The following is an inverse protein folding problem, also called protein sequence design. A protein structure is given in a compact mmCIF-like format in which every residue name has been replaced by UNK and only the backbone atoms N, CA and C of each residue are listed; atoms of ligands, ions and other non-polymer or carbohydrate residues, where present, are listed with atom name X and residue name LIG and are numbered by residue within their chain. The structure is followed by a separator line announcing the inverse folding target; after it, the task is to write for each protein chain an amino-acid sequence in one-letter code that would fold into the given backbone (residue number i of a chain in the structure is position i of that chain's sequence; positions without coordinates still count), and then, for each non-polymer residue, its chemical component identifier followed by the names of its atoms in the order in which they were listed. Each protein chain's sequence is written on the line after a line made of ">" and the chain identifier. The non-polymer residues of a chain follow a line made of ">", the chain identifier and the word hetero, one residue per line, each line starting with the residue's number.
data_IF_174710634700
#
_entry.id   IF_174710634700
#
_cell.length_a   1.000
_cell.length_b   1.000
_cell.length_c   1.000
_cell.angle_alpha   90.00
_cell.angle_beta   90.00
_cell.angle_gamma   90.00
#
_symmetry.space_group_name_H-M   'P 1'
#
loop_
_entity.id
_entity.type
_entity.pdbx_description
1 polymer ?
#
# COMPACT_ATOMS: atom_id res chain seq x y z
N UNK A 1 14.10 15.83 7.31
CA UNK A 1 13.18 14.65 7.08
C UNK A 1 13.42 14.07 5.98
N UNK A 2 13.66 12.93 5.97
CA UNK A 2 14.03 11.92 4.29
C UNK A 2 12.36 11.68 3.79
N UNK A 3 12.51 12.17 2.66
CA UNK A 3 10.85 12.06 2.04
C UNK A 3 10.64 10.68 1.98
N UNK A 4 9.55 10.74 2.85
CA UNK A 4 8.94 9.02 2.59
C UNK A 4 7.98 8.43 1.94
N UNK A 5 8.74 8.61 0.62
CA UNK A 5 8.38 8.41 -1.13
C UNK A 5 9.38 7.87 -1.51
N UNK A 6 8.85 6.80 -3.14
CA UNK A 6 10.10 6.63 -4.14
C UNK A 6 9.74 7.37 -5.27
N UNK A 7 11.07 8.34 -5.46
CA UNK A 7 11.40 9.07 -6.50
C UNK A 7 11.25 8.42 -7.79
N UNK A 8 10.89 8.74 -8.62
CA UNK A 8 10.81 8.11 -10.07
C UNK A 8 10.83 8.67 -10.70
N UNK A 9 11.85 8.97 -11.88
CA UNK A 9 12.26 9.94 -13.13
C UNK A 9 11.93 9.48 -14.34
N UNK A 10 11.37 10.37 -15.26
CA UNK A 10 11.37 10.13 -16.75
C UNK A 10 12.16 11.24 -17.08
N UNK A 11 13.45 11.21 -17.45
CA UNK A 11 14.90 11.43 -18.74
C UNK A 11 14.49 11.13 -20.06
N UNK A 12 13.92 11.66 -20.85
CA UNK A 12 13.70 11.56 -22.32
C UNK A 12 13.89 13.14 -23.07
N UNK A 13 14.87 13.12 -24.22
CA UNK A 13 15.33 14.10 -25.08
C UNK A 13 14.03 14.88 -25.50
N UNK A 14 13.74 15.87 -25.90
CA UNK A 14 12.63 16.96 -26.06
C UNK A 14 11.53 17.15 -25.05
N UNK A 15 11.45 15.99 -24.06
CA UNK A 15 10.46 16.81 -23.06
C UNK A 15 10.65 17.78 -22.70
N UNK A 16 11.74 18.13 -22.49
CA UNK A 16 12.21 19.47 -21.27
C UNK A 16 11.88 20.63 -21.80
N UNK A 17 12.01 20.26 -23.53
CA UNK A 17 12.35 21.69 -24.79
C UNK A 17 10.35 21.84 -24.91
N UNK A 18 9.58 20.68 -25.04
CA UNK A 18 8.26 21.09 -24.91
C UNK A 18 7.40 21.63 -23.57
N UNK A 19 8.17 21.33 -22.48
CA UNK A 19 7.85 21.94 -21.25
C UNK A 19 8.27 23.60 -21.07
N UNK A 20 9.40 23.77 -21.55
CA UNK A 20 9.92 25.20 -21.78
C UNK A 20 9.08 25.78 -22.72
N UNK A 21 8.71 25.41 -23.87
CA UNK A 21 8.11 25.46 -24.62
C UNK A 21 6.72 26.24 -24.15
N UNK A 22 5.98 25.15 -23.60
CA UNK A 22 4.61 25.55 -22.69
C UNK A 22 4.62 26.61 -21.94
N UNK A 23 5.96 26.90 -21.17
CA UNK A 23 6.25 27.73 -20.14
C UNK A 23 6.25 29.16 -20.85
N UNK A 24 6.73 29.07 -21.66
CA UNK A 24 7.14 30.29 -22.79
C UNK A 24 5.76 31.08 -23.14
N UNK A 25 5.30 29.89 -23.90
CA UNK A 25 3.50 30.29 -24.47
C UNK A 25 2.74 30.51 -23.84
N UNK A 26 2.67 29.96 -22.74
CA UNK A 26 1.22 30.48 -21.95
C UNK A 26 1.86 30.90 -20.36
N UNK A 27 0.39 31.94 -19.98
CA UNK A 27 0.24 31.84 -19.34
C UNK A 27 0.50 31.27 -17.32
N UNK A 28 1.65 31.23 -16.39
CA UNK A 28 1.49 30.31 -15.45
C UNK A 28 0.28 29.17 -15.26
N UNK A 29 -0.17 30.40 -14.84
CA UNK A 29 -1.57 29.57 -14.42
C UNK A 29 -2.05 27.99 -15.47
N UNK A 30 -2.77 29.20 -17.03
CA UNK A 30 -2.61 28.02 -17.93
C UNK A 30 -1.70 26.67 -18.64
N UNK A 31 -0.36 27.48 -18.43
CA UNK A 31 0.51 26.34 -18.39
C UNK A 31 0.44 25.21 -17.25
N UNK A 32 0.18 25.46 -16.06
CA UNK A 32 -0.29 24.34 -15.07
C UNK A 32 -1.29 23.39 -15.90
N UNK A 33 -2.20 24.09 -15.99
CA UNK A 33 -3.58 23.21 -16.51
C UNK A 33 -2.90 22.38 -17.71
N UNK A 34 -2.60 22.60 -18.95
CA UNK A 34 -2.50 22.30 -19.83
C UNK A 34 -1.36 21.00 -19.22
N UNK A 35 -0.26 21.23 -18.43
CA UNK A 35 0.82 20.00 -18.55
C UNK A 35 0.13 19.33 -17.14
N UNK A 36 -1.12 19.94 -16.34
CA UNK A 36 -1.75 18.76 -15.49
C UNK A 36 -2.85 17.85 -15.91
N UNK A 37 -3.20 18.41 -17.24
CA UNK A 37 -4.04 17.19 -18.41
C UNK A 37 -3.27 16.44 -18.95
N UNK A 38 -1.88 17.06 -19.56
CA UNK A 38 -0.92 16.10 -20.00
C UNK A 38 -0.60 14.94 -19.35
N UNK A 39 -0.02 15.47 -18.08
CA UNK A 39 0.42 14.75 -16.84
C UNK A 39 -0.79 13.49 -16.89
N UNK A 40 -1.49 13.80 -16.58
CA UNK A 40 -3.19 12.87 -15.94
C UNK A 40 -3.35 11.99 -16.92
N UNK A 41 -3.44 11.94 -18.46
CA UNK A 41 -3.13 11.01 -19.58
C UNK A 41 -1.81 10.66 -19.54
N UNK A 42 -1.33 11.09 -19.39
CA UNK A 42 0.52 10.09 -19.94
C UNK A 42 0.52 8.77 -18.60
N UNK A 43 0.00 9.27 -17.12
CA UNK A 43 0.20 8.43 -15.77
C UNK A 43 -1.04 7.30 -16.27
N UNK A 44 -1.93 7.25 -16.64
CA UNK A 44 -2.84 6.33 -16.52
C UNK A 44 -2.26 4.88 -17.05
N UNK A 45 -1.81 4.46 -17.91
CA UNK A 45 -1.05 3.15 -18.34
C UNK A 45 -0.24 2.81 -16.67
N UNK A 46 0.45 3.66 -16.10
CA UNK A 46 1.20 3.31 -15.18
C UNK A 46 -0.05 2.97 -14.15
N UNK A 47 -0.85 3.73 -14.10
CA UNK A 47 -1.80 3.40 -12.66
C UNK A 47 -2.60 2.09 -13.16
N UNK A 48 -3.03 2.14 -14.15
CA UNK A 48 -3.51 0.53 -14.88
C UNK A 48 -2.46 -0.59 -14.17
N UNK A 49 -1.34 -0.37 -14.96
CA UNK A 49 -0.28 -1.56 -14.53
C UNK A 49 -0.30 -1.93 -13.07
N UNK A 50 -0.09 -0.66 -12.11
CA UNK A 50 0.01 -0.65 -10.77
C UNK A 50 -1.25 -1.75 -10.59
N UNK A 51 -2.17 -1.49 -10.36
CA UNK A 51 -3.29 -2.31 -10.09
C UNK A 51 -3.25 -3.88 -10.91
N UNK A 52 -2.30 -3.75 -11.82
CA UNK A 52 -2.15 -5.33 -12.54
C UNK A 52 -0.75 -6.37 -11.79
N UNK A 53 0.16 -5.53 -11.09
CA UNK A 53 1.27 -6.16 -10.71
C UNK A 53 0.84 -6.19 -9.18
N UNK A 54 0.22 -5.22 -8.29
CA UNK A 54 -0.12 -5.32 -7.28
C UNK A 54 -0.79 -7.01 -6.60
N UNK A 55 -0.09 -7.56 -5.61
CA UNK A 55 -0.18 -8.52 -5.25
C UNK A 55 -1.46 -8.51 -4.27
N UNK A 56 -2.68 -9.50 -4.99
CA UNK A 56 -3.98 -9.99 -4.12
C UNK A 56 -3.68 -10.64 -2.76
N UNK A 57 -3.58 -9.50 -1.72
CA UNK A 57 -3.86 -10.16 -0.28
C UNK A 57 -5.69 -10.50 -0.04
N UNK A 58 -5.36 -11.11 0.88
CA UNK A 58 -7.02 -11.70 1.40
C UNK A 58 -8.52 -10.47 1.59
N UNK A 59 -7.88 -9.57 1.84
CA UNK A 59 -9.25 -8.39 1.61
C UNK A 59 -9.16 -7.73 0.19
N UNK A 60 -8.02 -7.74 -0.58
CA UNK A 60 -7.34 -6.78 -1.74
C UNK A 60 -7.53 -5.24 -1.49
N UNK A 61 -7.40 -4.99 -0.24
CA UNK A 61 -6.94 -3.66 -0.01
C UNK A 61 -5.92 -2.68 -0.28
N UNK A 62 -5.08 -3.52 -0.77
CA UNK A 62 -3.82 -2.93 -1.64
C UNK A 62 -4.33 -2.65 -2.91
N UNK A 63 -4.99 -3.38 -3.57
CA UNK A 63 -5.14 -3.31 -4.74
C UNK A 63 -6.30 -1.83 -5.28
N UNK A 64 -7.21 -1.95 -3.96
CA UNK A 64 -8.40 -1.17 -3.58
C UNK A 64 -7.50 0.00 -3.81
N UNK A 65 -6.63 0.14 -3.12
CA UNK A 65 -5.79 1.79 -2.65
C UNK A 65 -5.22 2.26 -3.55
N UNK A 66 -4.51 1.46 -5.03
CA UNK A 66 -4.31 2.09 -6.24
C UNK A 66 -4.96 3.12 -6.56
N UNK A 67 -4.26 4.45 -6.55
CA UNK A 67 -4.82 5.62 -7.46
C UNK A 67 -3.76 6.63 -7.60
N UNK A 68 -4.20 7.30 -8.67
CA UNK A 68 -3.85 8.77 -9.41
C UNK A 68 -4.13 9.44 -8.43
N UNK A 69 -2.92 10.57 -9.11
CA UNK A 69 -3.65 12.11 -8.46
C UNK A 69 -2.33 13.39 -9.11
N UNK A 70 -2.74 14.22 -9.85
CA UNK A 70 -2.42 15.29 -10.38
C UNK A 70 -2.61 16.32 -9.47
N UNK A 71 -1.48 17.10 -9.14
CA UNK A 71 -1.01 18.14 -8.04
C UNK A 71 -0.54 19.76 -9.18
N UNK A 72 -1.37 20.91 -9.18
CA UNK A 72 -1.20 21.60 -10.46
C UNK A 72 -0.36 22.48 -9.33
N UNK A 73 0.59 23.38 -9.93
CA UNK A 73 1.22 24.70 -9.22
C UNK A 73 0.65 26.02 -10.03
N UNK A 74 -0.37 26.66 -9.90
CA UNK A 74 -0.90 27.65 -11.15
C UNK A 74 0.84 28.71 -11.31
N UNK A 75 0.69 29.16 -9.93
CA UNK A 75 1.64 30.49 -9.65
C UNK A 75 3.21 29.80 -10.48
N UNK A 76 3.21 29.07 -10.58
CA UNK A 76 4.71 28.36 -10.81
C UNK A 76 4.93 27.74 -12.41
N UNK A 77 3.66 27.60 -13.39
CA UNK A 77 3.73 26.96 -14.51
C UNK A 77 3.76 25.50 -14.35
N UNK A 78 4.01 24.79 -13.09
CA UNK A 78 4.31 23.28 -12.90
C UNK A 78 3.25 22.32 -12.90
N UNK A 79 3.19 21.03 -12.88
CA UNK A 79 2.26 20.51 -12.27
C UNK A 79 3.12 18.95 -12.06
N UNK A 80 2.48 18.05 -11.03
CA UNK A 80 3.54 16.65 -10.71
C UNK A 80 1.94 16.08 -10.54
N UNK A 81 2.50 14.60 -11.47
CA UNK A 81 1.82 13.49 -11.10
C UNK A 81 2.65 12.48 -10.30
N UNK A 82 1.59 11.74 -9.16
CA UNK A 82 1.63 11.13 -8.69
C UNK A 82 0.72 9.56 -9.02
N UNK A 83 1.61 8.63 -8.45
CA UNK A 83 0.75 7.08 -8.48
C UNK A 83 1.29 6.37 -7.41
N UNK A 84 0.57 5.63 -6.99
CA UNK A 84 1.02 4.41 -5.54
C UNK A 84 -0.63 4.05 -5.06
N UNK A 85 -0.86 4.48 -3.80
CA UNK A 85 -1.09 3.71 -2.82
C UNK A 85 -1.75 4.86 -1.71
N UNK A 86 -3.15 4.82 -1.97
CA UNK A 86 -3.72 5.84 -0.58
C UNK A 86 -3.49 5.51 1.08
N UNK A 87 -2.88 6.26 1.20
CA UNK A 87 -2.33 6.20 2.19
C UNK A 87 -3.78 6.17 3.68
N UNK A 88 -3.25 4.81 4.08
CA UNK A 88 -4.39 4.80 5.38
C UNK A 88 -4.70 5.48 5.96
N UNK A 89 -6.72 5.79 6.20
CA UNK A 89 -6.86 7.09 6.90
C UNK A 89 -5.34 7.27 8.26
N UNK A 90 -5.88 9.00 8.49
CA UNK A 90 -5.16 9.68 9.64
C UNK A 90 -5.79 9.36 10.98
N UNK A 91 -7.04 8.90 11.20
CA UNK A 91 -7.78 8.18 12.59
C UNK A 91 -6.73 7.44 13.21
N UNK A 92 -6.92 7.05 14.50
CA UNK A 92 -6.44 6.18 15.19
C UNK A 92 -6.89 4.69 14.13
N UNK A 93 -6.07 4.19 13.67
CA UNK A 93 -6.17 2.84 13.43
C UNK A 93 -6.89 2.02 14.47
N UNK A 94 -8.08 1.84 14.27
CA UNK A 94 -9.08 1.10 15.04
C UNK A 94 -9.03 0.10 14.96
N UNK A 95 -7.74 -1.02 15.90
CA UNK A 95 -7.69 -2.25 15.90
C UNK A 95 -8.69 -2.88 15.28
N UNK A 96 -8.60 -4.14 14.75
CA UNK A 96 -9.49 -4.83 14.28
C UNK A 96 -9.96 -5.77 15.28
N UNK A 97 -10.71 -4.63 16.53
CA UNK A 97 -10.89 -5.46 17.82
C UNK A 97 -11.73 -6.64 17.31
N UNK A 98 -11.08 -7.66 17.16
CA UNK A 98 -12.43 -8.99 17.08
C UNK A 98 -12.22 -9.75 15.61
N UNK A 99 -11.10 -9.52 14.75
CA UNK A 99 -10.81 -10.36 13.75
C UNK A 99 -11.41 -10.35 12.36
N UNK A 100 -12.50 -9.39 11.89
CA UNK A 100 -12.62 -9.00 10.99
C UNK A 100 -11.70 -8.28 10.09
N UNK A 101 -10.78 -8.63 9.06
CA UNK A 101 -10.08 -7.80 8.36
C UNK A 101 -11.03 -6.98 7.50
N UNK A 102 -11.50 -5.86 7.86
CA UNK A 102 -12.10 -4.63 7.02
C UNK A 102 -11.59 -4.65 5.66
N UNK A 103 -12.49 -4.82 4.44
CA UNK A 103 -12.11 -4.49 3.49
C UNK A 103 -12.29 -2.71 3.23
N UNK A 104 -11.47 -1.86 2.36
CA UNK A 104 -11.26 -1.10 2.36
C UNK A 104 -10.28 -0.12 1.37
N UNK A 105 -10.64 0.87 0.86
CA UNK A 105 -9.18 1.79 -0.01
C UNK A 105 -8.39 2.49 0.62
N UNK A 106 -9.04 2.51 2.14
CA UNK A 106 -7.81 3.60 2.65
C UNK A 106 -7.09 2.46 3.87
N UNK A 107 -6.77 1.56 3.43
CA UNK A 107 -6.37 0.33 4.68
C UNK A 107 -4.87 -0.44 3.67
N UNK A 108 -4.28 0.06 2.99
CA UNK A 108 -3.38 -0.19 2.58
C UNK A 108 -1.62 -0.46 3.22
N UNK A 109 -1.93 -0.74 4.54
CA UNK A 109 -0.74 -1.00 5.52
C UNK A 109 0.17 -1.59 5.01
N UNK A 110 0.43 -2.34 4.14
CA UNK A 110 1.28 -3.34 3.56
C UNK A 110 2.31 -3.18 2.57
N UNK A 111 2.05 -1.33 2.10
CA UNK A 111 2.79 -1.50 0.91
C UNK A 111 4.19 -1.39 1.24
N UNK A 112 4.32 -0.49 2.07
CA UNK A 112 5.93 -0.51 2.31
C UNK A 112 6.82 -2.19 2.63
N UNK A 113 6.23 -3.13 3.22
CA UNK A 113 6.80 -4.22 2.90
C UNK A 113 6.58 -4.93 1.64
N UNK A 114 5.79 -4.77 0.68
CA UNK A 114 6.37 -4.93 -0.31
C UNK A 114 7.21 -4.63 -1.25
N UNK A 115 7.96 -3.08 -0.72
CA UNK A 115 8.61 -2.11 -2.14
C UNK A 115 9.90 -2.68 -1.05
N UNK A 116 9.86 -2.88 -0.24
CA UNK A 116 11.13 -2.33 0.39
C UNK A 116 11.83 -4.15 1.72
N UNK A 117 10.53 -5.02 1.74
CA UNK A 117 10.49 -6.12 2.56
C UNK A 117 10.77 -6.02 3.85
N UNK A 118 10.49 -6.86 4.41
CA UNK A 118 10.92 -6.75 6.14
C UNK A 118 11.93 -7.32 6.39
N UNK A 119 12.60 -7.08 7.32
CA UNK A 119 14.17 -7.76 8.33
C UNK A 119 13.06 -8.78 9.30
N UNK A 120 14.24 -9.50 9.17
CA UNK A 120 13.77 -11.06 10.31
C UNK A 120 13.51 -10.52 11.91
N UNK A 121 12.88 -10.86 12.08
CA UNK A 121 12.33 -10.34 13.64
C UNK A 121 12.17 -11.54 14.30
N UNK A 122 13.03 -11.76 15.66
CA UNK A 122 13.17 -12.46 16.53
C UNK A 122 12.81 -12.39 17.76
N UNK A 123 11.06 -13.01 18.02
CA UNK A 123 10.46 -13.12 19.49
C UNK A 123 11.48 -13.58 20.60
N UNK A 124 12.16 -12.71 21.53
CA UNK A 124 13.42 -13.33 22.13
C UNK A 124 12.41 -12.74 23.49
N UNK A 125 11.60 -12.29 24.04
CA UNK A 125 10.80 -11.88 25.16
C UNK A 125 9.63 -13.20 25.52
N UNK A 126 10.11 -14.13 26.46
CA UNK A 126 9.57 -14.99 27.15
C UNK A 126 8.12 -14.47 27.97
N UNK A 127 7.07 -14.81 27.78
CA UNK A 127 5.99 -15.05 28.55
C UNK A 127 6.20 -15.14 29.75
N UNK A 128 6.63 -14.46 30.53
CA UNK A 128 7.00 -14.86 32.38
C UNK A 128 6.32 -13.72 33.53
N UNK A 129 5.66 -13.14 32.82
CA UNK A 129 4.24 -12.17 33.73
C UNK A 129 3.27 -13.53 34.75
N UNK A 130 3.56 -13.64 36.00
CA UNK A 130 2.42 -14.16 36.62
C UNK A 130 0.78 -13.44 36.85
N UNK A 131 0.34 -14.35 36.33
CA UNK A 131 -0.97 -13.96 36.65
C UNK A 131 -1.95 -14.76 37.74
N UNK A 132 -2.89 -13.83 38.27
CA UNK A 132 -3.75 -14.71 39.04
C UNK A 132 -5.03 -15.54 38.64
N UNK A 133 -4.98 -16.86 38.40
CA UNK A 133 -6.28 -16.72 38.51
C UNK A 133 -7.33 -17.18 39.75
N UNK A 134 -8.40 -16.48 39.15
CA UNK A 134 -9.78 -16.56 39.55
C UNK A 134 -9.89 -18.04 40.14
N UNK A 135 -10.90 -18.31 41.82
CA UNK A 135 -11.07 -19.90 41.55
C UNK A 135 -12.09 -20.15 40.58
N UNK A 136 -12.41 -21.58 40.76
CA UNK A 136 -13.44 -21.66 39.00
C UNK A 136 -13.74 -23.38 39.58
N UNK A 137 -15.01 -24.13 39.58
CA UNK A 137 -15.23 -25.69 39.33
C UNK A 137 -14.82 -26.35 38.45
N UNK A 138 -13.62 -27.30 38.21
CA UNK A 138 -13.41 -28.39 36.99
C UNK A 138 -13.85 -29.76 37.81
N UNK A 139 -14.75 -30.31 36.42
CA UNK A 139 -15.11 -31.64 36.28
C UNK A 139 -13.77 -32.71 35.72
N UNK A 140 -13.74 -33.43 36.62
CA UNK A 140 -12.34 -34.28 36.41
C UNK A 140 -12.98 -35.40 35.32
N UNK A 141 -12.19 -36.14 34.84
CA UNK A 141 -12.56 -36.99 33.64
C UNK A 141 -13.42 -38.48 34.27
N UNK A 142 -13.39 -38.58 35.85
CA UNK A 142 -13.78 -39.53 36.38
C UNK A 142 -15.45 -38.90 36.31
N UNK A 143 -16.20 -37.79 36.20
CA UNK A 143 -16.82 -36.98 36.54
C UNK A 143 -17.62 -36.28 37.72
N UNK A 144 -16.29 -36.21 38.71
CA UNK A 144 -16.53 -35.87 40.00
C UNK A 144 -16.01 -34.15 39.92
N UNK A 145 -16.48 -33.16 40.94
CA UNK A 145 -16.65 -31.81 40.60
C UNK A 145 -15.44 -31.38 41.47
N UNK A 146 -14.83 -30.68 41.29
CA UNK A 146 -13.19 -30.19 42.34
C UNK A 146 -13.04 -28.87 42.24
N UNK A 147 -13.65 -28.19 43.37
CA UNK A 147 -13.51 -26.44 43.23
C UNK A 147 -11.91 -26.40 43.54
N UNK A 148 -11.91 -25.47 42.44
CA UNK A 148 -10.26 -25.40 42.24
C UNK A 148 -9.87 -23.74 43.07
N UNK A 149 -9.31 -23.51 43.98
CA UNK A 149 -8.99 -22.52 45.11
C UNK A 149 -8.28 -21.60 44.25
N UNK A 150 -8.51 -19.85 44.31
CA UNK A 150 -7.09 -19.09 43.35
C UNK A 150 -6.39 -19.11 43.52
N UNK A 151 -5.40 -19.18 42.47
CA UNK A 151 -3.80 -19.66 42.84
C UNK A 151 -2.98 -18.56 41.28
N UNK A 152 -1.64 -18.44 42.10
CA UNK A 152 -0.83 -17.92 40.85
C UNK A 152 -0.57 -19.15 40.01
N UNK A 153 -0.46 -19.06 38.59
CA UNK A 153 -0.49 -19.94 37.28
C UNK A 153 1.10 -19.79 37.29
N UNK A 154 1.68 -20.66 37.82
CA UNK A 154 3.24 -20.15 36.95
C UNK A 154 3.70 -21.19 35.81
N UNK A 155 3.18 -22.71 35.89
CA UNK A 155 3.19 -24.15 35.05
C UNK A 155 2.25 -23.22 33.71
N UNK A 156 3.50 -23.51 32.41
CA UNK A 156 3.10 -23.42 31.33
C UNK A 156 3.62 -21.72 30.81
N UNK A 157 4.51 -20.86 31.66
CA UNK A 157 4.85 -19.62 31.59
C UNK A 157 6.52 -20.03 31.41
N UNK A 158 7.49 -19.06 31.05
CA UNK A 158 8.89 -19.32 29.94
C UNK A 158 8.42 -19.67 28.47
N UNK A 159 7.43 -19.93 27.86
CA UNK A 159 7.48 -19.89 26.61
C UNK A 159 7.70 -18.06 25.87
N UNK A 160 8.16 -18.56 24.43
CA UNK A 160 7.88 -17.44 23.73
C UNK A 160 6.84 -17.45 22.70
N UNK A 161 5.80 -16.03 22.28
CA UNK A 161 4.49 -16.09 22.24
C UNK A 161 4.01 -15.58 21.11
N UNK A 162 4.31 -15.57 20.02
CA UNK A 162 3.58 -14.93 18.97
C UNK A 162 1.78 -14.94 18.60
N UNK A 163 1.84 -13.67 18.48
CA UNK A 163 -0.13 -14.09 18.36
C UNK A 163 -0.37 -12.46 17.22
N UNK A 164 -1.45 -13.07 16.56
CA UNK A 164 -1.88 -11.83 15.64
C UNK A 164 -3.06 -10.77 16.30
N UNK A 165 -2.97 -11.00 17.83
CA UNK A 165 -3.74 -9.97 18.62
C UNK A 165 -2.64 -9.69 19.78
N UNK A 166 -2.62 -7.71 19.90
CA UNK A 166 -1.84 -7.32 20.93
C UNK A 166 -2.24 -7.48 22.30
N UNK A 167 -3.42 -8.39 22.77
CA UNK A 167 -3.91 -8.90 23.89
C UNK A 167 -4.74 -10.44 23.42
N UNK A 168 -5.36 -11.11 24.37
CA UNK A 168 -6.24 -12.02 24.37
C UNK A 168 -7.61 -11.46 23.30
N UNK A 169 -7.15 -11.31 21.98
CA UNK A 169 -9.02 -11.12 21.69
C UNK A 169 -9.58 -12.05 21.14
N UNK A 170 -10.73 -11.98 20.85
CA UNK A 170 -11.96 -13.08 20.41
C UNK A 170 -11.14 -14.15 19.49
N UNK A 171 -9.88 -14.67 19.55
CA UNK A 171 -10.20 -16.01 18.92
C UNK A 171 -9.80 -16.84 20.14
N UNK A 172 -10.69 -18.06 19.88
CA UNK A 172 -10.52 -19.28 20.58
C UNK A 172 -9.65 -20.11 19.68
N UNK A 173 -8.30 -20.82 21.39
CA UNK A 173 -8.11 -21.70 21.01
C UNK A 173 -8.33 -22.99 20.85
N UNK A 174 -8.29 -23.50 19.70
CA UNK A 174 -9.32 -25.08 19.20
C UNK A 174 -7.98 -25.88 19.83
N UNK A 175 -8.12 -26.70 20.55
CA UNK A 175 -6.90 -28.07 20.76
C UNK A 175 -7.43 -28.83 19.85
N UNK A 176 -6.53 -29.24 19.34
CA UNK A 176 -6.51 -30.47 18.34
C UNK A 176 -6.29 -31.50 18.99
N UNK A 177 -7.13 -32.18 19.37
CA UNK A 177 -6.74 -33.79 19.86
C UNK A 177 -6.00 -34.20 19.22
N UNK A 178 -5.65 -34.63 17.98
CA UNK A 178 -4.89 -35.31 17.12
C UNK A 178 -3.66 -34.61 16.75
N UNK A 179 -3.28 -33.08 17.19
CA UNK A 179 -2.12 -32.68 16.81
C UNK A 179 -1.45 -31.36 18.05
N UNK A 180 -0.42 -31.57 18.68
CA UNK A 180 0.33 -30.77 19.57
C UNK A 180 0.06 -29.08 18.96
N UNK A 181 -0.35 -28.88 17.81
CA UNK A 181 -0.83 -27.57 17.69
C UNK A 181 -1.74 -26.96 17.80
N UNK A 182 -1.75 -25.77 18.49
CA UNK A 182 -2.99 -24.77 18.81
C UNK A 182 -3.77 -24.31 17.76
N UNK A 183 -5.21 -24.74 16.96
CA UNK A 183 -5.47 -23.79 16.12
C UNK A 183 -6.40 -22.48 16.86
N UNK A 184 -6.48 -22.06 15.93
CA UNK A 184 -7.12 -20.51 16.81
C UNK A 184 -8.99 -20.23 15.32
N UNK A 185 -9.64 -20.47 16.14
CA UNK A 185 -10.82 -19.69 15.29
C UNK A 185 -11.51 -18.29 15.86
N UNK A 186 -11.20 -17.16 14.84
CA UNK A 186 -11.33 -17.65 13.39
C UNK A 186 -10.17 -18.42 12.91
N UNK A 187 -9.90 -19.21 12.07
CA UNK A 187 -8.72 -19.98 10.99
C UNK A 187 -7.65 -18.81 10.32
N UNK A 188 -6.69 -19.24 10.72
CA UNK A 188 -5.35 -18.70 9.91
C UNK A 188 -5.94 -18.17 8.57
N UNK A 189 -5.38 -16.87 7.57
CA UNK A 189 -4.98 -15.98 8.65
C UNK A 189 -5.57 -14.82 9.11
N UNK A 190 -6.70 -14.94 9.56
CA UNK A 190 -7.55 -14.45 10.36
C UNK A 190 -7.27 -14.06 11.95
N UNK A 191 -6.37 -15.30 12.36
CA UNK A 191 -5.95 -15.27 13.73
C UNK A 191 -4.80 -16.39 13.01
N UNK A 192 -4.15 -16.27 14.70
CA UNK A 192 -2.93 -17.23 14.97
C UNK A 192 -2.39 -17.26 16.02
N UNK A 193 -1.46 -18.58 16.66
CA UNK A 193 -1.36 -18.12 18.27
C UNK A 193 -0.13 -19.19 17.66
N UNK A 194 1.20 -18.82 18.42
CA UNK A 194 2.51 -19.45 18.19
C UNK A 194 3.30 -19.52 19.62
N UNK A 195 3.10 -20.82 20.15
CA UNK A 195 4.24 -20.94 21.58
C UNK A 195 5.28 -21.71 21.50
N UNK A 196 6.58 -21.42 21.61
CA UNK A 196 7.76 -22.03 21.80
C UNK A 196 8.52 -21.91 22.66
N UNK A 197 9.14 -23.10 23.39
CA UNK A 197 10.02 -23.23 24.30
C UNK A 197 11.57 -22.04 23.69
N UNK A 198 11.89 -22.22 22.72
CA UNK A 198 13.26 -21.50 22.04
C UNK A 198 12.55 -20.23 21.18
N UNK A 199 13.19 -19.00 21.06
CA UNK A 199 12.76 -18.02 20.60
C UNK A 199 12.25 -18.34 19.33
N UNK A 200 11.16 -17.31 19.11
CA UNK A 200 10.40 -17.71 17.55
C UNK A 200 11.35 -16.98 16.56
N UNK A 201 11.58 -17.58 15.39
CA UNK A 201 12.43 -16.47 14.16
C UNK A 201 10.99 -16.31 13.35
N UNK A 202 10.49 -15.21 12.85
CA UNK A 202 9.60 -14.81 11.91
C UNK A 202 10.75 -14.17 10.36
N UNK A 203 10.91 -15.04 9.51
CA UNK A 203 11.66 -14.90 8.59
C UNK A 203 11.81 -13.20 7.64
N UNK A 204 12.27 -12.76 6.88
CA UNK A 204 11.93 -11.61 6.32
C UNK A 204 11.00 -12.17 5.74
N UNK A 205 10.08 -10.79 5.15
CA UNK A 205 9.34 -10.91 3.71
C UNK A 205 10.50 -10.22 2.95
N UNK A 206 10.56 -10.96 1.85
CA UNK A 206 11.28 -10.18 0.81
C UNK A 206 10.50 -9.21 0.01
N UNK A 207 11.63 -8.37 -0.90
CA UNK A 207 10.82 -7.31 -1.95
C UNK A 207 10.36 -7.99 -2.66
N UNK A 208 8.87 -7.17 -2.88
CA UNK A 208 7.88 -8.01 -3.40
C UNK A 208 6.81 -9.03 -3.05
N UNK A 209 7.31 -9.16 -2.31
CA UNK A 209 6.34 -10.56 -0.89
C UNK A 209 6.74 -11.57 -1.92
N UNK A 210 5.79 -12.34 -2.39
CA UNK A 210 5.03 -13.66 -2.89
C UNK A 210 5.59 -13.62 -4.06
N UNK A 211 4.88 -12.11 -4.50
CA UNK A 211 5.16 -12.56 -6.34
C UNK A 211 7.14 -12.10 -6.55
N UNK A 212 7.96 -11.65 -5.67
CA UNK A 212 9.32 -11.43 -5.97
C UNK A 212 9.41 -9.94 -6.35
N UNK A 213 8.59 -9.34 -6.72
CA UNK A 213 8.65 -8.00 -7.27
C UNK A 213 8.32 -6.86 -6.67
N UNK A 214 8.81 -5.60 -6.48
CA UNK A 214 8.13 -4.61 -5.73
C UNK A 214 7.06 -3.93 -6.81
N UNK A 215 5.95 -3.96 -6.49
CA UNK A 215 4.81 -3.27 -7.16
C UNK A 215 5.00 -2.24 -7.73
N UNK A 216 4.93 -0.96 -7.28
CA UNK A 216 5.48 0.44 -7.66
C UNK A 216 6.45 0.40 -8.92
N UNK A 217 7.31 -0.20 -8.13
CA UNK A 217 9.14 -0.01 -9.04
C UNK A 217 8.49 -0.73 -10.70
N UNK A 218 8.05 -1.93 -10.18
CA UNK A 218 7.95 -2.64 -11.82
C UNK A 218 6.55 -1.85 -12.44
N UNK A 219 5.43 -1.76 -12.12
CA UNK A 219 4.74 -0.69 -12.88
C UNK A 219 5.17 0.48 -13.25
N UNK A 220 6.04 1.08 -13.10
CA UNK A 220 6.87 2.10 -13.42
C UNK A 220 8.05 1.89 -14.69
N UNK A 221 8.86 1.22 -14.04
CA UNK A 221 9.75 0.71 -15.01
C UNK A 221 8.55 0.03 -16.67
N UNK A 222 7.87 -0.97 -16.11
CA UNK A 222 7.35 -1.13 -17.61
C UNK A 222 6.76 -0.52 -18.04
N UNK A 223 6.14 0.71 -17.59
CA UNK A 223 5.15 1.75 -18.44
C UNK A 223 6.06 3.22 -18.64
N UNK A 224 7.06 3.65 -18.02
CA UNK A 224 7.69 4.95 -18.19
C UNK A 224 7.80 5.53 -19.65
N UNK A 225 8.12 4.38 -20.62
CA UNK A 225 8.36 4.42 -22.27
C UNK A 225 6.93 4.99 -22.64
N UNK A 226 5.82 4.41 -22.37
CA UNK A 226 4.65 4.48 -22.64
C UNK A 226 3.70 6.31 -22.11
N UNK A 227 4.87 5.98 -20.75
CA UNK A 227 4.31 7.63 -19.87
C UNK A 227 4.71 8.73 -20.63
N UNK A 228 5.98 8.58 -21.51
CA UNK A 228 6.97 9.41 -22.14
C UNK A 228 6.47 9.57 -23.35
N UNK A 229 5.80 8.96 -24.34
CA UNK A 229 5.25 8.88 -25.42
C UNK A 229 3.99 10.14 -25.09
N UNK A 230 2.89 9.03 -24.32
CA UNK A 230 1.94 10.19 -24.18
C UNK A 230 1.80 11.53 -23.56
N UNK A 231 2.55 11.18 -22.44
CA UNK A 231 3.24 13.31 -22.08
C UNK A 231 3.79 13.96 -23.68
N UNK A 232 4.47 13.25 -24.39
CA UNK A 232 5.37 14.26 -25.22
C UNK A 232 3.78 14.40 -26.87
N UNK A 233 3.17 13.14 -27.12
CA UNK A 233 2.03 13.52 -27.72
C UNK A 233 1.24 14.37 -27.42
N UNK A 234 1.01 14.61 -25.92
CA UNK A 234 -0.28 15.34 -25.85
C UNK A 234 0.18 16.58 -25.52
N UNK A 235 1.52 17.03 -25.24
CA UNK A 235 2.09 18.45 -25.24
C UNK A 235 2.57 18.93 -26.58
N UNK A 236 2.69 18.22 -27.38
CA UNK A 236 2.84 18.49 -28.56
C UNK A 236 1.46 19.08 -29.43
N UNK A 237 0.71 18.03 -29.39
CA UNK A 237 -0.67 18.66 -29.83
C UNK A 237 -1.77 20.13 -29.17
N UNK A 238 -1.23 20.36 -27.67
CA UNK A 238 -1.26 21.91 -27.34
C UNK A 238 -0.64 22.82 -27.78
N UNK A 239 0.90 22.47 -28.60
CA UNK A 239 1.53 23.55 -28.62
C UNK A 239 0.72 23.65 -30.19
N UNK A 240 0.55 23.11 -30.92
CA UNK A 240 0.30 23.02 -32.25
C UNK A 240 -1.30 23.59 -31.99
N UNK A 241 -2.44 23.29 -31.04
CA UNK A 241 -3.34 24.03 -31.09
C UNK A 241 -3.30 25.45 -30.88
N UNK A 242 -2.44 25.85 -29.72
CA UNK A 242 -1.51 27.08 -29.57
C UNK A 242 -1.20 28.06 -30.87
N UNK A 243 -0.46 27.69 -31.21
CA UNK A 243 0.15 28.26 -33.01
C UNK A 243 -0.89 28.34 -33.59
N UNK A 244 -1.98 27.43 -33.97
CA UNK A 244 -2.88 27.60 -35.30
C UNK A 244 -4.11 28.56 -34.53
N UNK A 245 -4.13 28.72 -33.33
CA UNK A 245 -4.96 29.96 -32.67
C UNK A 245 -4.13 31.58 -33.00
N UNK A 246 -3.00 31.40 -32.63
CA UNK A 246 -2.43 32.76 -33.27
C UNK A 246 -2.26 32.94 -34.41
N UNK A 247 -2.28 32.30 -35.39
CA UNK A 247 -2.11 32.34 -36.90
C UNK A 247 -3.20 32.96 -37.24
N UNK A 248 -4.30 32.56 -36.52
CA UNK A 248 -5.89 32.68 -36.68
C UNK A 248 -5.77 34.25 -36.36
N UNK A 249 -5.49 34.83 -35.32
CA UNK A 249 -6.05 36.03 -34.85
C UNK A 249 -4.82 37.09 -35.55
N UNK A 250 -3.83 36.67 -35.87
CA UNK A 250 -2.92 37.51 -36.99
C UNK A 250 -3.40 37.44 -38.40
N UNK A 251 -3.95 36.31 -38.87
CA UNK A 251 -4.68 36.42 -40.53
C UNK A 251 -5.82 36.72 -40.66
N UNK A 252 -6.77 36.47 -39.60
CA UNK A 252 -7.92 36.97 -39.56
C UNK A 252 -8.67 36.07 -40.58
N UNK A 253 -8.17 34.72 -41.23
CA UNK A 253 -9.00 33.89 -41.69
C UNK A 253 -8.38 32.57 -42.46
N UNK A 254 -8.88 31.21 -42.14
CA UNK A 254 -8.85 30.31 -42.47
C UNK A 254 -8.80 30.23 -43.60
N UNK A 255 -7.35 29.78 -44.50
CA UNK A 255 -7.30 29.00 -45.46
C UNK A 255 -6.98 27.17 -45.48
N UNK A 256 -8.04 26.97 -45.89
CA UNK A 256 -8.43 25.28 -44.94
C UNK A 256 -7.50 24.29 -45.60
N UNK A 257 -5.78 24.11 -45.91
CA UNK A 257 -5.72 23.47 -45.81
C UNK A 257 -4.48 23.10 -45.04
N UNK A 258 -4.29 23.87 -43.25
CA UNK A 258 -3.68 23.86 -42.77
C UNK A 258 -4.34 22.46 -41.81
N UNK A 259 -4.51 20.77 -41.98
CA UNK A 259 -4.29 20.26 -41.62
C UNK A 259 -3.50 18.91 -41.67
N UNK A 260 -2.33 19.09 -40.87
CA UNK A 260 -2.10 17.82 -40.21
C UNK A 260 -0.37 18.20 -39.83
#
# INVERSE_FOLDING_TARGET
>A
MAVAGINLNINFEGLRELQANIKAFFPHKEASEVLGNAIEKAIYPAFLRLGEVTPRGPTLNLRRAVAMKVKRYPRDGAAVGLIGYRRAGVEQASSAAGGSVRAGPDRAFHQWWLEFGTKQRVVSKKSQKPYNRRGHTRRLASGATTEVSPHVVQKGQNKYIASSFNRLGPFKMIRDLNRNRVQTDPAYPRAFFKASSEPIIIPPVPEGGVAGQPPVHTAWNDTQGRVAEYLQRELSLRLSEAWAALRYRDSGSITGTDTL
#
